data_IF_659639246081
#
_entry.id   IF_659639246081
#
_cell.length_a   1.000
_cell.length_b   1.000
_cell.length_c   1.000
_cell.angle_alpha   90.00
_cell.angle_beta   90.00
_cell.angle_gamma   90.00
#
_symmetry.space_group_name_H-M   'P 1'
#
loop_
_entity.id
_entity.type
_entity.pdbx_description
1 polymer ?
#
# COMPACT_ATOMS: atom_id res chain seq x y z
N UNK A 1 -22.05 -5.24 15.42
CA UNK A 1 -20.95 -5.59 15.54
C UNK A 1 -20.79 -5.38 15.25
N UNK A 2 -20.80 -5.18 13.87
CA UNK A 2 -19.67 -6.11 14.04
C UNK A 2 -18.08 -5.76 13.81
N UNK A 3 -17.63 -6.87 14.28
CA UNK A 3 -16.57 -6.65 14.57
C UNK A 3 -15.68 -6.77 13.54
N UNK A 4 -14.51 -5.38 14.13
CA UNK A 4 -13.63 -4.91 13.08
C UNK A 4 -12.48 -5.77 13.25
N UNK A 5 -12.20 -6.57 12.11
CA UNK A 5 -10.74 -7.21 12.34
C UNK A 5 -9.46 -6.13 12.13
N UNK A 6 -9.17 -5.97 13.42
CA UNK A 6 -8.18 -5.34 13.41
C UNK A 6 -6.93 -6.27 13.86
N UNK A 7 -5.62 -5.73 12.76
CA UNK A 7 -4.30 -6.67 12.95
C UNK A 7 -3.80 -5.68 14.08
N UNK A 8 -2.71 -6.65 14.86
CA UNK A 8 -1.78 -6.12 15.77
C UNK A 8 -0.51 -5.58 15.63
N UNK A 9 0.03 -4.84 15.62
CA UNK A 9 1.45 -4.73 15.30
C UNK A 9 2.46 -5.15 15.09
N UNK A 10 2.50 -6.44 15.75
CA UNK A 10 3.18 -7.92 15.22
C UNK A 10 2.70 -8.32 13.99
N UNK A 11 1.23 -8.49 14.21
CA UNK A 11 1.12 -8.52 12.49
C UNK A 11 1.35 -7.96 11.25
N UNK A 12 0.92 -6.65 11.55
CA UNK A 12 1.49 -5.53 10.69
C UNK A 12 2.77 -5.83 10.02
N UNK A 13 3.81 -5.63 11.05
CA UNK A 13 5.47 -5.84 10.96
C UNK A 13 5.95 -7.04 10.38
N UNK A 14 5.24 -8.22 10.51
CA UNK A 14 5.42 -9.70 10.06
C UNK A 14 4.83 -9.28 8.65
N UNK A 15 3.80 -9.27 7.98
CA UNK A 15 3.10 -8.73 7.27
C UNK A 15 4.26 -8.03 6.19
N UNK A 16 4.66 -7.08 6.65
CA UNK A 16 5.46 -5.77 5.96
C UNK A 16 6.92 -7.04 5.66
N UNK A 17 7.23 -7.95 6.03
CA UNK A 17 8.46 -8.26 6.27
C UNK A 17 8.48 -9.59 5.43
N UNK A 18 7.37 -10.17 4.62
CA UNK A 18 7.41 -11.27 4.50
C UNK A 18 7.86 -11.76 3.21
N UNK A 19 7.74 -10.59 1.92
CA UNK A 19 8.30 -10.66 0.80
C UNK A 19 9.85 -10.53 0.84
N UNK A 20 10.60 -10.53 1.40
CA UNK A 20 11.78 -10.28 1.70
C UNK A 20 12.37 -11.85 2.67
N UNK A 21 11.40 -12.14 2.77
CA UNK A 21 11.36 -13.44 3.71
C UNK A 21 11.04 -15.24 2.89
N UNK A 22 10.14 -14.48 2.02
CA UNK A 22 9.42 -15.57 1.09
C UNK A 22 10.74 -16.27 0.18
N UNK A 23 11.26 -17.09 0.09
CA UNK A 23 12.21 -17.94 -1.21
C UNK A 23 11.38 -17.11 -2.35
N UNK A 24 12.44 -16.72 -2.95
CA UNK A 24 11.78 -16.11 -4.58
C UNK A 24 12.08 -17.53 -5.80
N UNK A 25 10.54 -16.56 -5.94
CA UNK A 25 10.84 -18.00 -7.27
C UNK A 25 11.51 -17.87 -8.58
N UNK A 26 11.18 -18.84 -8.90
CA UNK A 26 12.25 -19.18 -10.18
C UNK A 26 12.47 -18.40 -10.77
N UNK A 27 11.09 -17.88 -11.40
CA UNK A 27 10.90 -16.76 -12.70
C UNK A 27 10.63 -15.92 -12.33
N UNK A 28 10.85 -15.33 -11.02
CA UNK A 28 10.97 -14.04 -10.53
C UNK A 28 12.19 -12.91 -10.59
N UNK A 29 11.74 -11.74 -11.23
CA UNK A 29 13.29 -10.99 -11.04
C UNK A 29 13.60 -11.15 -9.57
N UNK A 30 14.64 -10.83 -9.27
CA UNK A 30 15.67 -10.26 -8.29
C UNK A 30 15.08 -8.79 -7.48
N UNK A 31 14.27 -7.59 -8.07
CA UNK A 31 13.57 -7.21 -7.49
C UNK A 31 12.80 -7.19 -7.15
N UNK A 32 11.67 -8.42 -7.52
CA UNK A 32 10.62 -8.20 -7.07
C UNK A 32 9.94 -8.65 -6.06
N UNK A 33 10.77 -8.95 -5.03
CA UNK A 33 10.86 -8.42 -2.98
C UNK A 33 10.85 -7.65 -2.56
N UNK A 34 11.68 -6.56 -3.63
CA UNK A 34 11.64 -5.08 -3.25
C UNK A 34 10.35 -4.15 -4.07
N UNK A 35 9.98 -4.83 -4.95
CA UNK A 35 8.74 -4.28 -5.72
C UNK A 35 7.72 -4.43 -4.64
N UNK A 36 7.59 -5.69 -4.24
CA UNK A 36 6.49 -5.81 -3.01
C UNK A 36 6.39 -5.79 -1.61
N UNK A 37 7.86 -5.68 -1.36
CA UNK A 37 7.18 -4.31 0.21
C UNK A 37 7.07 -3.18 -0.01
N UNK A 38 7.35 -2.91 -1.33
CA UNK A 38 7.22 -0.92 -1.44
C UNK A 38 5.71 -1.20 -1.41
N UNK A 39 5.34 -1.95 -2.38
CA UNK A 39 3.64 -2.11 -2.42
C UNK A 39 2.91 -1.95 -1.06
N UNK A 40 3.28 -3.28 -0.35
CA UNK A 40 2.65 -2.99 1.13
C UNK A 40 3.11 -1.83 2.02
N UNK A 41 4.21 -1.70 2.34
CA UNK A 41 4.55 -0.01 2.66
C UNK A 41 3.84 0.81 2.30
N UNK A 42 4.07 1.10 1.28
CA UNK A 42 2.55 2.15 0.53
C UNK A 42 1.19 1.64 1.33
N UNK A 43 0.58 0.64 0.74
CA UNK A 43 -0.51 0.77 1.12
C UNK A 43 -0.45 0.77 2.55
N UNK A 44 0.06 0.46 3.49
CA UNK A 44 -0.35 0.50 5.04
C UNK A 44 -0.20 2.02 5.15
N UNK A 45 1.08 2.90 4.58
CA UNK A 45 1.72 4.19 5.21
C UNK A 45 0.43 5.61 4.68
N UNK A 46 -0.08 4.76 2.89
CA UNK A 46 -1.38 5.98 2.84
C UNK A 46 -2.82 5.14 3.01
N UNK A 47 -3.23 3.88 2.78
CA UNK A 47 -4.68 3.23 2.67
C UNK A 47 -4.92 3.33 1.34
N UNK A 48 -4.31 3.47 0.54
CA UNK A 48 -5.38 3.80 -0.72
C UNK A 48 -5.71 2.56 -1.18
N UNK A 49 -6.60 3.01 -2.60
CA UNK A 49 -6.95 1.71 -2.83
C UNK A 49 -6.28 0.85 -4.26
N UNK A 50 -6.55 -0.07 -4.30
CA UNK A 50 -5.76 -1.15 -5.47
C UNK A 50 -5.80 -0.53 -6.69
N UNK A 51 -6.63 0.37 -6.86
CA UNK A 51 -6.56 0.90 -8.14
C UNK A 51 -5.85 2.01 -8.19
N UNK A 52 -5.77 2.47 -7.17
CA UNK A 52 -4.59 3.91 -7.01
C UNK A 52 -3.66 3.73 -7.06
N UNK A 53 -2.85 2.82 -6.04
CA UNK A 53 -1.81 1.99 -6.38
C UNK A 53 -1.14 1.16 -7.50
N UNK A 54 -2.04 0.89 -8.67
CA UNK A 54 -1.81 0.68 -9.85
C UNK A 54 -1.88 1.69 -10.67
N UNK A 55 -2.31 2.64 -10.17
CA UNK A 55 -2.62 3.78 -11.20
C UNK A 55 -1.10 4.52 -11.06
N UNK A 56 -0.32 4.41 -9.83
CA UNK A 56 0.80 5.41 -9.87
C UNK A 56 2.13 5.16 -11.03
N UNK A 57 2.54 6.47 -10.71
CA UNK A 57 3.35 6.71 -12.11
C UNK A 57 4.67 7.56 -11.22
N UNK A 58 5.41 7.37 -11.61
CA UNK A 58 6.79 8.34 -10.92
C UNK A 58 6.31 9.66 -10.73
N UNK A 59 5.94 10.23 -11.74
CA UNK A 59 6.07 11.48 -11.64
C UNK A 59 5.24 11.61 -10.16
N UNK A 60 4.37 10.83 -10.10
CA UNK A 60 3.06 11.44 -8.78
C UNK A 60 4.01 11.39 -7.39
N UNK A 61 5.49 11.01 -7.55
CA UNK A 61 6.40 10.99 -5.93
C UNK A 61 7.35 11.94 -6.56
N UNK A 62 7.24 13.16 -7.52
CA UNK A 62 8.36 13.76 -7.99
C UNK A 62 7.90 15.27 -7.14
N UNK A 63 7.91 15.16 -5.68
CA UNK A 63 7.51 16.77 -5.30
C UNK A 63 8.90 16.89 -3.96
N UNK A 64 8.67 18.00 -3.57
CA UNK A 64 9.80 18.05 -2.12
C UNK A 64 9.00 17.91 -1.18
N UNK A 65 8.16 17.31 -0.99
CA UNK A 65 7.34 17.36 0.39
C UNK A 65 7.02 16.31 1.03
N UNK A 66 7.48 14.33 0.80
CA UNK A 66 7.03 13.56 1.19
C UNK A 66 5.78 13.32 0.61
N UNK A 67 5.22 13.26 -0.15
CA UNK A 67 3.85 13.67 -0.81
C UNK A 67 3.58 13.00 -1.87
N UNK A 68 2.42 12.27 -1.88
CA UNK A 68 2.16 11.62 -3.36
C UNK A 68 0.63 11.91 -3.87
N UNK A 69 0.49 12.33 -5.60
CA UNK A 69 -0.05 12.91 -5.95
C UNK A 69 -1.31 11.80 -6.47
N UNK A 70 -2.35 11.86 -6.24
CA UNK A 70 -3.46 10.56 -6.41
C UNK A 70 -4.61 11.03 -6.94
N UNK A 71 -4.70 10.09 -8.51
CA UNK A 71 -5.92 10.78 -8.43
C UNK A 71 -6.90 9.63 -8.80
N UNK A 72 -8.19 10.03 -7.65
CA UNK A 72 -9.25 9.16 -7.56
C UNK A 72 -10.60 9.23 -8.30
N UNK A 73 -11.04 8.51 -8.24
CA UNK A 73 -13.08 9.15 -8.39
C UNK A 73 -13.33 10.31 -9.48
N UNK A 74 -13.79 9.89 -10.70
CA UNK A 74 -13.52 11.41 -11.37
C UNK A 74 -12.85 12.36 -11.59
N UNK A 75 -11.86 11.59 -11.58
CA UNK A 75 -10.42 12.46 -12.02
C UNK A 75 -10.34 13.36 -10.52
N UNK A 76 -10.70 13.28 -9.21
CA UNK A 76 -10.33 14.34 -8.84
C UNK A 76 -8.85 14.16 -8.03
N UNK A 77 -7.85 15.21 -7.74
CA UNK A 77 -6.18 15.11 -7.33
C UNK A 77 -6.50 15.32 -6.50
N UNK A 78 -5.43 14.49 -5.36
CA UNK A 78 -5.11 14.74 -4.01
C UNK A 78 -3.96 14.62 -3.28
N UNK A 79 -2.98 14.99 -2.77
CA UNK A 79 -1.80 14.62 -2.16
C UNK A 79 -2.39 14.25 -0.63
N UNK A 80 -1.48 13.27 -0.54
CA UNK A 80 -1.24 11.89 0.41
C UNK A 80 -0.07 11.93 0.92
N UNK A 81 -0.14 12.01 2.24
CA UNK A 81 1.65 11.75 3.14
C UNK A 81 2.00 10.49 3.06
N UNK A 82 3.16 10.52 2.71
CA UNK A 82 4.12 9.33 2.44
C UNK A 82 4.88 9.37 3.70
N UNK A 83 5.37 7.82 4.95
CA UNK A 83 5.38 7.50 5.72
C UNK A 83 7.06 7.11 5.14
N UNK A 84 8.20 7.41 6.25
CA UNK A 84 9.53 7.28 5.59
C UNK A 84 9.93 5.70 5.43
N UNK A 85 9.47 5.00 5.82
CA UNK A 85 9.25 4.11 5.50
C UNK A 85 8.66 3.09 4.15
N UNK A 86 8.02 3.85 3.49
CA UNK A 86 6.93 3.71 2.78
C UNK A 86 8.03 4.05 1.28
N UNK A 87 8.37 5.44 1.73
CA UNK A 87 9.58 6.19 0.95
C UNK A 87 10.61 5.16 0.20
N UNK A 88 11.55 4.90 1.50
CA UNK A 88 13.14 3.82 1.64
C UNK A 88 12.25 2.40 1.05
N UNK A 89 11.14 2.26 0.92
CA UNK A 89 11.24 0.92 0.51
C UNK A 89 11.00 1.12 -1.42
N UNK A 90 10.23 2.18 -1.63
CA UNK A 90 9.75 2.59 -2.61
C UNK A 90 11.23 2.91 -3.62
N UNK A 91 12.30 3.64 -2.91
CA UNK A 91 13.40 3.93 -3.18
C UNK A 91 14.46 3.04 -3.68
N UNK A 92 14.34 1.71 -2.53
CA UNK A 92 15.14 0.44 -2.67
C UNK A 92 14.33 -0.26 -3.63
N UNK A 93 13.36 -0.27 -4.42
CA UNK A 93 12.66 -1.33 -5.34
C UNK A 93 13.56 -0.44 -6.89
N UNK A 94 12.74 1.07 -6.72
CA UNK A 94 13.23 2.02 -7.79
C UNK A 94 14.93 1.44 -8.45
N UNK A 95 15.57 1.81 -7.28
CA UNK A 95 16.94 1.50 -7.79
C UNK A 95 16.93 0.07 -8.37
N UNK A 96 16.57 -0.34 -7.70
CA UNK A 96 17.01 -2.28 -8.35
C UNK A 96 16.26 -2.58 -9.09
N UNK A 97 15.35 -1.99 -9.70
CA UNK A 97 14.56 -2.74 -10.82
C UNK A 97 14.47 -1.32 -11.88
N UNK A 98 15.43 -0.40 -11.74
CA UNK A 98 16.05 0.78 -12.53
C UNK A 98 14.52 1.39 -12.76
N UNK A 99 13.27 1.67 -12.03
CA UNK A 99 12.19 2.61 -12.53
C UNK A 99 12.83 4.01 -12.43
N UNK A 100 12.89 4.51 -13.62
CA UNK A 100 12.52 6.10 -13.55
C UNK A 100 11.70 6.55 -13.92
N UNK A 101 10.64 6.46 -14.60
CA UNK A 101 9.73 6.89 -14.91
C UNK A 101 8.48 6.12 -15.40
N UNK A 102 7.26 6.51 -16.14
CA UNK A 102 6.07 5.86 -16.39
C UNK A 102 5.73 5.36 -15.49
N UNK A 103 5.11 3.96 -15.39
CA UNK A 103 4.39 3.39 -13.86
C UNK A 103 5.49 3.12 -12.90
N UNK A 104 4.88 3.08 -11.99
CA UNK A 104 5.37 3.18 -10.58
C UNK A 104 6.06 1.66 -10.28
N UNK A 105 4.81 0.62 -10.08
CA UNK A 105 4.90 -0.36 -9.99
C UNK A 105 5.14 -1.27 -11.53
N UNK A 106 6.05 -2.32 -11.29
CA UNK A 106 5.66 -2.87 -12.53
C UNK A 106 5.90 -4.53 -12.50
N UNK A 107 5.72 -5.02 -13.70
CA UNK A 107 5.62 -6.83 -13.93
C UNK A 107 7.19 -6.47 -14.22
N UNK A 108 7.35 -8.15 -14.75
CA UNK A 108 8.97 -8.58 -14.79
C UNK A 108 8.85 -8.08 -16.46
N UNK A 109 8.16 -7.74 -17.15
CA UNK A 109 7.95 -7.18 -18.42
C UNK A 109 7.79 -5.84 -18.58
N UNK A 110 8.00 -5.25 -18.14
CA UNK A 110 8.21 -3.87 -17.79
C UNK A 110 6.80 -3.22 -17.95
N UNK A 111 5.92 -3.77 -17.94
CA UNK A 111 4.45 -3.29 -17.88
C UNK A 111 3.89 -2.89 -16.63
N UNK A 112 2.97 -1.77 -16.66
CA UNK A 112 2.30 -1.73 -15.40
C UNK A 112 1.76 -2.61 -14.78
N UNK A 113 1.21 -2.93 -13.27
CA UNK A 113 0.94 -3.80 -12.88
C UNK A 113 -0.51 -3.43 -12.50
N UNK A 114 -1.73 -4.45 -12.85
CA UNK A 114 -2.97 -4.32 -12.95
C UNK A 114 -3.56 -4.27 -11.67
N UNK A 115 -5.19 -3.78 -11.14
CA UNK A 115 -5.24 -3.79 -10.05
C UNK A 115 -5.20 -5.21 -9.73
N UNK A 116 -5.70 -6.40 -10.39
CA UNK A 116 -6.00 -7.71 -10.10
C UNK A 116 -4.76 -8.48 -9.82
N UNK A 117 -3.73 -7.91 -10.29
CA UNK A 117 -2.22 -8.40 -9.58
C UNK A 117 -1.38 -8.30 -8.69
N UNK A 118 -2.15 -6.81 -8.28
CA UNK A 118 -1.72 -6.37 -6.79
C UNK A 118 -2.67 -6.87 -5.97
N UNK A 119 -3.29 -7.19 -6.22
CA UNK A 119 -4.71 -7.77 -4.91
C UNK A 119 -4.53 -9.93 -5.03
N UNK A 120 -3.77 -9.91 -6.41
CA UNK A 120 -3.23 -11.51 -5.88
C UNK A 120 -1.99 -11.55 -5.33
N UNK A 121 -1.19 -10.49 -5.24
CA UNK A 121 0.26 -10.57 -4.45
C UNK A 121 -0.27 -10.21 -3.30
N UNK A 122 -0.97 -9.17 -2.95
CA UNK A 122 -1.53 -9.24 -1.34
C UNK A 122 -2.25 -10.91 -0.82
N UNK A 123 -3.26 -11.15 -1.79
CA UNK A 123 -3.40 -12.70 -1.14
C UNK A 123 -2.46 -13.71 -0.78
N UNK A 124 -1.45 -13.81 -1.87
CA UNK A 124 -0.23 -14.63 -1.40
C UNK A 124 0.46 -14.16 -0.06
N UNK A 125 0.56 -13.25 -0.06
CA UNK A 125 1.40 -12.89 1.49
C UNK A 125 0.62 -12.75 2.42
N UNK A 126 -0.51 -13.18 2.49
CA UNK A 126 -1.87 -12.79 3.66
C UNK A 126 -1.58 -14.42 4.02
N UNK A 127 -1.84 -15.14 2.71
CA UNK A 127 -2.02 -16.67 3.26
C UNK A 127 -0.52 -17.22 3.84
N UNK A 128 0.50 -16.45 3.83
CA UNK A 128 2.04 -17.15 4.52
C UNK A 128 1.94 -16.24 5.42
N UNK A 129 0.98 -15.77 5.92
CA UNK A 129 1.18 -14.61 7.22
C UNK A 129 0.40 -15.54 8.37
N UNK A 130 0.24 -14.95 9.32
CA UNK A 130 -0.47 -15.75 10.60
C UNK A 130 -1.63 -14.99 11.03
N UNK A 131 -1.77 -13.78 9.75
CA UNK A 131 -3.00 -13.30 9.77
C UNK A 131 -4.53 -14.17 9.38
N UNK A 132 -5.30 -13.91 9.86
CA UNK A 132 -6.90 -14.79 9.91
C UNK A 132 -7.19 -14.64 8.18
N UNK A 133 -7.24 -15.92 7.69
CA UNK A 133 -6.94 -16.11 6.55
C UNK A 133 -8.28 -15.28 5.42
N UNK A 134 -9.19 -14.80 6.12
CA UNK A 134 -10.72 -14.46 5.72
C UNK A 134 -10.29 -13.13 5.51
N UNK A 135 -9.18 -12.24 5.84
CA UNK A 135 -8.91 -11.06 5.66
C UNK A 135 -9.06 -10.86 4.06
N UNK A 136 -9.98 -9.96 2.93
CA UNK A 136 -9.81 -9.77 1.75
C UNK A 136 -9.12 -8.60 1.82
N UNK A 137 -8.04 -7.94 0.82
CA UNK A 137 -7.73 -6.56 0.86
C UNK A 137 -8.44 -5.17 1.01
N UNK A 138 -9.77 -5.61 0.82
CA UNK A 138 -10.43 -4.41 1.58
C UNK A 138 -10.51 -4.23 3.01
N UNK A 139 -10.73 -5.46 3.92
CA UNK A 139 -10.63 -5.39 4.95
C UNK A 139 -9.13 -5.03 5.52
N UNK A 140 -8.31 -5.55 5.18
CA UNK A 140 -6.81 -5.19 5.52
C UNK A 140 -6.37 -3.59 5.39
N UNK A 141 -7.31 -2.58 4.12
CA UNK A 141 -6.96 -1.65 4.16
C UNK A 141 -7.87 -1.02 5.48
N UNK A 142 -8.59 -1.54 6.03
CA UNK A 142 -9.44 -0.93 7.19
C UNK A 142 -8.98 -1.21 8.26
N UNK A 143 -7.99 -2.44 8.45
CA UNK A 143 -7.40 -2.59 9.37
C UNK A 143 -6.39 -1.49 9.70
N UNK A 144 -5.64 -1.29 8.63
CA UNK A 144 -4.83 0.06 8.34
C UNK A 144 -5.06 1.27 8.74
N UNK A 145 -6.06 1.51 8.49
CA UNK A 145 -6.76 2.76 9.03
C UNK A 145 -6.91 2.48 10.31
N UNK A 146 -8.06 1.81 10.90
CA UNK A 146 -7.72 1.52 12.24
C UNK A 146 -6.49 1.85 13.13
N UNK A 147 -5.61 0.69 12.39
CA UNK A 147 -4.05 0.82 13.38
C UNK A 147 -3.69 2.21 13.02
N UNK A 148 -3.80 3.31 11.91
CA UNK A 148 -3.35 4.62 11.87
C UNK A 148 -3.44 6.06 13.01
N UNK A 149 -5.27 5.19 12.91
CA UNK A 149 -5.96 5.66 14.14
C UNK A 149 -5.57 5.83 15.56
N UNK A 150 -4.81 4.77 15.54
CA UNK A 150 -5.11 4.27 17.08
C UNK A 150 -3.41 4.57 17.34
N UNK A 151 -2.93 4.33 16.16
CA UNK A 151 -1.42 5.27 17.03
C UNK A 151 -0.80 6.71 17.12
N UNK A 152 -2.23 7.43 17.01
CA UNK A 152 -2.57 9.05 16.88
C UNK A 152 -2.83 9.82 15.99
N UNK A 153 -2.98 9.28 14.63
CA UNK A 153 -3.11 10.09 13.01
C UNK A 153 -4.59 10.71 13.62
N UNK A 154 -4.96 11.96 13.30
CA UNK A 154 -5.78 12.45 13.77
C UNK A 154 -7.12 12.53 12.43
N UNK A 155 -8.18 12.68 12.97
CA UNK A 155 -9.66 12.25 12.04
C UNK A 155 -9.18 12.66 10.42
N UNK A 156 -8.75 14.06 10.32
CA UNK A 156 -8.23 14.82 9.29
C UNK A 156 -7.55 13.83 8.57
N UNK A 157 -6.38 13.55 8.70
CA UNK A 157 -5.38 12.85 8.45
C UNK A 157 -5.83 11.34 7.88
N UNK A 158 -6.19 11.05 8.47
CA UNK A 158 -6.89 9.39 8.14
C UNK A 158 -8.00 9.61 7.14
N UNK A 159 -9.36 10.80 6.61
CA UNK A 159 -10.14 11.07 6.00
C UNK A 159 -9.05 11.27 4.71
N UNK A 160 -7.82 11.93 4.71
CA UNK A 160 -7.19 12.34 3.46
C UNK A 160 -6.67 10.81 2.96
N UNK A 161 -6.08 10.24 4.04
CA UNK A 161 -5.25 8.77 3.78
C UNK A 161 -6.23 8.20 2.59
N UNK A 162 -7.58 8.19 3.36
CA UNK A 162 -8.31 7.52 3.17
C UNK A 162 -9.18 7.83 1.63
N UNK A 163 -8.68 9.05 1.28
CA UNK A 163 -9.39 9.75 -0.24
C UNK A 163 -10.92 9.97 -0.26
N UNK A 164 -11.31 10.11 1.42
CA UNK A 164 -12.89 10.47 1.43
C UNK A 164 -13.02 11.93 1.93
N UNK A 165 -14.18 12.44 1.24
CA UNK A 165 -14.13 13.93 1.29
C UNK A 165 -15.20 14.17 2.38
N UNK A 166 -16.12 12.73 2.94
CA UNK A 166 -16.83 12.58 3.72
C UNK A 166 -16.45 12.35 5.68
N UNK A 167 -16.63 13.07 6.48
CA UNK A 167 -16.66 13.00 7.51
C UNK A 167 -17.24 12.18 8.08
N UNK A 168 -18.45 11.48 7.53
CA UNK A 168 -19.14 10.27 8.31
C UNK A 168 -18.64 8.71 7.73
N UNK A 169 -17.76 8.87 6.81
CA UNK A 169 -16.99 7.70 6.22
C UNK A 169 -15.88 7.71 7.11
N UNK A 170 -15.02 8.66 7.52
CA UNK A 170 -14.04 8.48 8.32
C UNK A 170 -14.53 8.04 9.75
N UNK A 171 -15.35 8.77 10.37
CA UNK A 171 -16.00 8.22 12.07
C UNK A 171 -15.83 7.00 11.82
N UNK A 172 -16.51 6.04 11.04
CA UNK A 172 -16.87 4.46 11.51
C UNK A 172 -15.34 3.87 12.09
N UNK A 173 -14.03 4.89 11.49
CA UNK A 173 -12.93 4.06 12.28
C UNK A 173 -12.42 5.02 13.63
N UNK A 174 -13.54 5.56 14.41
CA UNK A 174 -13.13 6.28 15.37
C UNK A 174 -13.90 5.48 16.21
#
# INVERSE_FOLDING_TARGET
>A
RQLRVVMTLSQIEQLLELPAKIPREKQAPPWQALRDTAILELFYSTGLRLAELAALEVRDLENLSDTLRVVGKGSKERLVPIGSHAMKAIEAYRQAAKVTDGPLFVSKLRKRLSTRTINSLLKKYLRHSDIPFNITPHKLRHSFATHLLDAGADLRSVQALLGHSSLSTTQIYT
#
